data_IF_020099333506
#
_entry.id   IF_020099333506
#
_cell.length_a   1.000
_cell.length_b   1.000
_cell.length_c   1.000
_cell.angle_alpha   90.00
_cell.angle_beta   90.00
_cell.angle_gamma   90.00
#
_symmetry.space_group_name_H-M   'P 1'
#
loop_
_entity.id
_entity.type
_entity.pdbx_description
1 polymer ?
#
# COMPACT_ATOMS: atom_id res chain seq x y z
N UNK A 1 33.61 6.26 -24.27
CA UNK A 1 32.77 4.98 -24.57
C UNK A 1 33.36 3.59 -23.85
N UNK A 2 32.69 3.21 -23.10
CA UNK A 2 32.85 2.58 -21.79
C UNK A 2 31.75 2.26 -21.72
N UNK A 3 31.24 0.99 -22.73
CA UNK A 3 30.09 0.06 -21.99
C UNK A 3 30.08 -0.76 -20.76
N UNK A 4 29.47 -0.68 -19.90
CA UNK A 4 29.28 -1.77 -18.58
C UNK A 4 28.38 -2.89 -18.83
N UNK A 5 28.87 -4.24 -19.08
CA UNK A 5 27.94 -4.85 -18.79
C UNK A 5 27.43 -5.47 -17.61
N UNK A 6 26.02 -5.13 -17.38
CA UNK A 6 25.33 -6.12 -16.04
C UNK A 6 25.03 -6.99 -16.22
N UNK A 7 25.64 -8.31 -15.88
CA UNK A 7 25.33 -9.50 -15.92
C UNK A 7 23.93 -9.97 -15.42
N UNK A 8 23.06 -10.76 -16.24
CA UNK A 8 22.01 -11.38 -15.58
C UNK A 8 21.68 -12.22 -15.07
N UNK A 9 21.21 -12.31 -13.84
CA UNK A 9 20.98 -13.41 -12.94
C UNK A 9 19.59 -13.62 -12.98
N UNK A 10 19.26 -15.23 -13.19
CA UNK A 10 18.45 -16.19 -13.61
C UNK A 10 17.57 -16.45 -12.31
N UNK A 11 16.61 -15.88 -11.84
CA UNK A 11 15.63 -16.42 -10.94
C UNK A 11 14.58 -17.58 -10.88
N UNK A 12 15.15 -18.77 -9.89
CA UNK A 12 13.86 -19.77 -9.97
C UNK A 12 13.58 -19.97 -8.50
N UNK A 13 12.56 -19.87 -7.82
CA UNK A 13 12.05 -19.50 -6.66
C UNK A 13 11.76 -21.39 -6.85
N UNK A 14 12.47 -21.31 -5.10
CA UNK A 14 12.00 -23.12 -4.47
C UNK A 14 11.25 -22.67 -3.25
N UNK A 15 9.81 -23.31 -3.69
CA UNK A 15 9.04 -23.04 -2.32
C UNK A 15 9.34 -24.46 -1.38
N UNK A 16 9.29 -24.06 0.32
CA UNK A 16 9.97 -24.60 1.42
C UNK A 16 8.97 -25.15 2.02
N UNK A 17 8.16 -26.05 2.26
CA UNK A 17 7.57 -26.84 3.01
C UNK A 17 8.13 -27.11 4.52
N UNK A 18 7.80 -26.68 5.41
CA UNK A 18 8.52 -27.14 6.68
C UNK A 18 7.24 -28.04 7.62
N UNK A 19 7.56 -29.39 7.22
CA UNK A 19 6.35 -29.92 8.27
C UNK A 19 7.52 -30.65 9.12
N UNK A 20 6.69 -30.20 10.93
CA UNK A 20 7.40 -31.26 11.64
C UNK A 20 6.17 -31.02 12.69
N UNK A 21 5.94 -32.38 12.83
CA UNK A 21 5.26 -33.04 13.89
C UNK A 21 6.07 -33.04 15.55
N UNK A 22 5.54 -33.21 16.55
CA UNK A 22 5.87 -34.83 17.54
C UNK A 22 4.89 -35.29 17.68
N UNK A 23 5.59 -37.04 17.89
CA UNK A 23 4.98 -37.79 18.29
C UNK A 23 4.16 -37.50 19.77
N UNK A 24 3.13 -38.57 19.95
CA UNK A 24 2.84 -38.31 21.04
C UNK A 24 3.19 -38.94 22.37
N UNK A 25 1.83 -38.94 23.60
CA UNK A 25 1.91 -40.24 24.96
C UNK A 25 0.34 -39.57 25.21
N UNK A 26 -0.23 -40.89 25.41
CA UNK A 26 -0.80 -41.44 26.12
C UNK A 26 -0.41 -41.39 27.47
N UNK A 27 -1.72 -41.32 28.70
CA UNK A 27 -2.18 -41.58 29.30
C UNK A 27 -3.24 -40.86 30.87
N UNK A 28 -4.85 -41.52 30.73
CA UNK A 28 -5.31 -41.98 31.93
C UNK A 28 -6.29 -40.66 32.63
N UNK A 29 -7.32 -39.99 32.30
CA UNK A 29 -8.17 -39.89 33.19
C UNK A 29 -8.08 -40.55 34.94
N UNK A 30 -8.94 -39.82 36.41
CA UNK A 30 -10.07 -40.60 36.47
C UNK A 30 -11.25 -39.17 36.58
N UNK A 31 -11.94 -39.48 37.11
CA UNK A 31 -13.28 -39.14 37.21
C UNK A 31 -13.38 -39.13 38.99
N UNK A 32 -14.14 -37.97 39.29
CA UNK A 32 -15.29 -37.57 40.23
C UNK A 32 -15.86 -36.52 40.33
N UNK A 33 -16.95 -36.06 40.51
CA UNK A 33 -18.17 -35.63 41.80
C UNK A 33 -17.88 -34.23 41.84
N UNK A 34 -19.18 -33.50 41.33
CA UNK A 34 -19.95 -32.83 42.13
C UNK A 34 -20.44 -31.41 42.87
N UNK A 35 -21.09 -30.51 42.65
CA UNK A 35 -21.33 -29.17 43.14
C UNK A 35 -21.42 -28.15 43.34
N UNK A 36 -22.33 -27.22 42.96
CA UNK A 36 -22.20 -25.93 43.74
C UNK A 36 -23.28 -24.88 42.79
N UNK A 37 -24.23 -25.20 42.33
CA UNK A 37 -24.84 -23.39 42.34
C UNK A 37 -24.85 -22.56 42.41
N UNK A 38 -24.67 -21.52 42.34
CA UNK A 38 -25.84 -20.50 42.61
C UNK A 38 -26.57 -19.77 41.50
N UNK A 39 -28.10 -19.65 41.39
CA UNK A 39 -28.65 -18.36 41.38
C UNK A 39 -28.23 -17.23 39.84
N UNK A 40 -28.73 -17.82 39.01
CA UNK A 40 -28.59 -16.37 37.52
C UNK A 40 -29.52 -15.37 38.15
N UNK A 41 -29.11 -13.99 37.91
CA UNK A 41 -30.06 -13.09 37.95
C UNK A 41 -29.68 -12.54 36.53
N UNK A 42 -30.32 -12.86 35.44
CA UNK A 42 -30.45 -12.06 33.90
C UNK A 42 -30.14 -10.89 34.28
N UNK A 43 -29.10 -10.67 33.51
CA UNK A 43 -29.20 -9.26 32.22
C UNK A 43 -29.87 -9.04 31.37
N UNK A 44 -30.41 -7.92 31.38
CA UNK A 44 -31.52 -7.23 30.08
C UNK A 44 -30.73 -7.76 28.77
N UNK A 45 -31.12 -8.61 27.76
CA UNK A 45 -31.14 -9.03 26.22
C UNK A 45 -30.27 -7.58 25.42
N UNK A 46 -29.62 -7.19 25.36
CA UNK A 46 -28.91 -6.11 24.63
C UNK A 46 -29.70 -6.85 23.34
N UNK A 47 -30.20 -6.11 21.94
CA UNK A 47 -30.55 -6.72 20.96
C UNK A 47 -29.04 -7.05 20.14
N UNK A 48 -28.93 -8.59 20.00
CA UNK A 48 -27.83 -9.16 19.23
C UNK A 48 -27.99 -8.80 18.11
N UNK A 49 -27.10 -7.86 17.62
CA UNK A 49 -26.50 -7.27 16.38
C UNK A 49 -27.09 -8.46 15.51
N UNK A 50 -28.51 -8.79 14.73
CA UNK A 50 -29.03 -9.46 13.24
C UNK A 50 -27.58 -9.67 12.54
N UNK A 51 -26.77 -10.69 12.25
CA UNK A 51 -27.16 -11.33 11.19
C UNK A 51 -26.38 -10.46 10.18
N UNK A 52 -25.34 -9.39 10.26
CA UNK A 52 -24.52 -9.37 9.31
C UNK A 52 -23.13 -10.16 9.29
N UNK A 53 -23.03 -10.57 7.85
CA UNK A 53 -21.44 -10.89 7.41
C UNK A 53 -20.49 -9.55 7.37
N UNK A 54 -19.44 -9.39 8.19
CA UNK A 54 -18.41 -8.24 8.22
C UNK A 54 -17.85 -8.82 6.39
N UNK A 55 -18.06 -7.52 5.56
CA UNK A 55 -17.30 -7.27 4.82
C UNK A 55 -17.33 -7.84 3.26
N UNK A 56 -18.29 -8.17 2.84
CA UNK A 56 -18.36 -8.24 1.01
C UNK A 56 -18.17 -6.92 0.35
N UNK A 57 -17.15 -6.37 -0.07
CA UNK A 57 -16.91 -5.81 -1.33
C UNK A 57 -16.75 -6.05 -2.38
N UNK A 58 -17.97 -5.87 -3.69
CA UNK A 58 -18.68 -6.61 -4.17
C UNK A 58 -19.31 -5.54 -5.44
N UNK A 59 -19.08 -5.55 -7.00
CA UNK A 59 -19.99 -4.54 -7.62
C UNK A 59 -20.85 -3.84 -7.23
N UNK A 60 -22.05 -4.90 -6.13
CA UNK A 60 -22.71 -3.99 -5.84
C UNK A 60 -23.35 -3.50 -4.60
N UNK A 61 -21.83 -4.07 -4.10
CA UNK A 61 -22.20 -3.47 -2.42
C UNK A 61 -20.73 -2.77 -1.84
N UNK A 62 -20.20 -2.71 -2.57
CA UNK A 62 -18.61 -1.95 -2.15
C UNK A 62 -19.21 -0.90 -1.81
N UNK A 63 -18.49 -0.11 -0.54
CA UNK A 63 -18.75 1.45 -0.62
C UNK A 63 -17.56 2.07 -1.32
N UNK A 64 -18.39 3.19 -1.57
CA UNK A 64 -17.39 4.42 -1.77
C UNK A 64 -16.25 4.81 -1.07
N UNK A 65 -15.07 4.99 -1.60
CA UNK A 65 -13.86 5.87 -1.15
C UNK A 65 -14.35 6.81 -0.46
N UNK A 66 -14.14 7.24 0.57
CA UNK A 66 -14.61 8.50 1.17
C UNK A 66 -13.79 9.55 0.93
N UNK A 67 -13.67 10.88 0.54
CA UNK A 67 -12.84 12.33 0.75
C UNK A 67 -12.66 13.18 2.25
N UNK A 68 -11.54 12.28 2.59
CA UNK A 68 -10.98 13.35 3.85
C UNK A 68 -11.17 14.64 3.54
N UNK A 69 -11.52 15.45 4.88
CA UNK A 69 -11.59 17.43 4.97
C UNK A 69 -10.37 17.70 5.04
N UNK A 70 -9.40 17.12 4.98
CA UNK A 70 -7.74 17.23 5.76
C UNK A 70 -7.11 18.18 4.20
N UNK A 71 -6.32 18.88 4.47
CA UNK A 71 -5.61 19.74 3.24
C UNK A 71 -4.41 19.14 2.75
N UNK A 72 -4.20 18.01 2.12
CA UNK A 72 -2.53 17.81 1.71
C UNK A 72 -2.07 19.03 1.27
N UNK A 73 -0.83 19.30 2.07
CA UNK A 73 -0.06 20.49 2.00
C UNK A 73 0.57 20.60 0.47
N UNK A 74 -0.11 21.94 0.05
CA UNK A 74 -0.07 22.52 -1.74
C UNK A 74 1.42 23.14 -1.39
N UNK A 75 2.35 22.90 -2.32
CA UNK A 75 3.42 23.85 -2.78
C UNK A 75 4.38 24.33 -1.96
N UNK A 76 4.54 23.69 -0.99
CA UNK A 76 5.79 24.27 0.28
C UNK A 76 7.18 23.43 -0.50
N UNK A 77 7.55 22.53 -1.06
CA UNK A 77 8.93 22.06 -1.17
C UNK A 77 9.57 22.62 -2.78
N UNK A 78 10.45 23.15 -2.06
CA UNK A 78 12.19 22.95 -3.31
C UNK A 78 12.85 22.50 -3.10
N UNK A 79 13.87 22.62 -4.26
CA UNK A 79 14.84 21.93 -4.25
C UNK A 79 15.71 22.40 -3.23
N UNK A 80 15.95 23.41 -2.45
CA UNK A 80 16.68 24.28 -1.67
C UNK A 80 16.29 24.08 -0.22
N UNK A 81 14.65 23.46 -0.33
CA UNK A 81 14.14 23.17 1.17
C UNK A 81 14.07 21.54 1.33
N UNK A 82 13.80 20.85 0.22
CA UNK A 82 13.65 19.65 0.17
C UNK A 82 14.19 18.36 1.65
N UNK A 83 15.79 19.10 1.94
CA UNK A 83 16.26 18.20 2.29
C UNK A 83 15.62 18.33 4.67
N UNK A 84 15.06 19.79 4.18
CA UNK A 84 14.36 19.99 5.67
C UNK A 84 13.32 19.26 5.83
N UNK A 85 12.28 19.38 4.25
CA UNK A 85 10.99 19.57 4.54
C UNK A 85 10.48 17.96 4.07
N UNK A 86 10.71 17.01 3.33
CA UNK A 86 10.79 15.78 2.98
C UNK A 86 9.76 14.98 3.87
N UNK A 87 10.42 14.50 4.72
CA UNK A 87 10.24 13.62 6.09
C UNK A 87 8.72 14.09 6.93
N UNK A 88 8.78 15.53 6.73
CA UNK A 88 7.07 16.11 7.45
C UNK A 88 6.23 15.63 5.92
N UNK A 89 6.87 15.84 5.15
CA UNK A 89 5.81 15.74 3.92
C UNK A 89 5.31 14.35 3.97
N UNK A 90 6.26 13.01 3.80
CA UNK A 90 6.11 12.02 3.70
C UNK A 90 4.81 11.61 4.13
N UNK A 91 5.72 11.91 5.80
CA UNK A 91 4.10 11.72 6.97
C UNK A 91 2.83 12.58 6.92
N UNK A 92 2.89 13.88 6.10
CA UNK A 92 1.82 14.24 5.83
C UNK A 92 1.15 13.23 4.90
N UNK A 93 1.12 13.02 3.67
CA UNK A 93 0.66 12.08 2.43
C UNK A 93 0.52 10.85 3.63
N UNK A 94 1.53 10.21 4.28
CA UNK A 94 0.68 8.99 5.24
C UNK A 94 -0.37 8.89 6.24
N UNK A 95 -0.30 10.40 6.79
CA UNK A 95 -2.21 10.72 7.42
C UNK A 95 -3.14 10.82 6.71
N UNK A 96 -2.82 11.35 5.38
CA UNK A 96 -4.11 11.64 4.46
C UNK A 96 -4.71 10.14 3.83
N UNK A 97 -3.30 9.17 3.43
CA UNK A 97 -3.48 7.82 3.39
C UNK A 97 -4.75 7.16 4.03
N UNK A 98 -4.13 7.22 5.15
CA UNK A 98 -4.68 6.65 6.64
C UNK A 98 -6.46 7.28 7.00
N UNK A 99 -6.40 8.65 6.96
CA UNK A 99 -7.41 9.15 6.93
C UNK A 99 -8.54 8.80 5.45
N UNK A 100 -7.84 8.60 4.43
CA UNK A 100 -8.88 8.23 3.37
C UNK A 100 -9.24 6.43 3.60
N UNK A 101 -8.28 5.72 3.97
CA UNK A 101 -8.50 4.23 4.06
C UNK A 101 -9.13 3.54 5.04
N UNK A 102 -8.87 3.80 5.99
CA UNK A 102 -9.35 3.54 7.67
C UNK A 102 -10.86 3.64 7.97
N UNK A 103 -11.70 4.70 7.15
CA UNK A 103 -13.15 4.94 7.49
C UNK A 103 -13.83 4.03 6.13
N UNK A 104 -13.42 3.13 5.33
CA UNK A 104 -13.62 2.12 4.17
C UNK A 104 -13.42 0.72 4.79
N UNK A 105 -12.06 1.00 4.88
CA UNK A 105 -12.02 -0.88 6.03
C UNK A 105 -13.19 -0.81 7.17
N UNK A 106 -13.25 0.37 8.06
CA UNK A 106 -13.91 0.54 8.95
C UNK A 106 -15.63 0.24 8.62
N UNK A 107 -16.42 0.72 7.93
CA UNK A 107 -17.38 0.14 6.95
C UNK A 107 -17.74 -0.95 6.40
N UNK A 108 -16.29 -1.73 6.24
CA UNK A 108 -16.66 -3.10 6.02
C UNK A 108 -16.17 -4.06 6.85
N UNK A 109 -15.62 -3.93 8.57
CA UNK A 109 -15.65 -4.57 9.26
C UNK A 109 -14.16 -5.24 9.34
N UNK A 110 -13.46 -5.00 8.33
CA UNK A 110 -11.88 -5.54 7.78
C UNK A 110 -10.92 -4.42 8.94
N UNK A 111 -11.26 -3.56 9.59
CA UNK A 111 -10.70 -2.96 10.80
C UNK A 111 -9.67 -1.99 10.60
N UNK A 112 -8.33 -2.15 11.04
CA UNK A 112 -7.53 -0.71 10.63
C UNK A 112 -6.81 -1.19 9.99
N UNK A 113 -6.55 -0.49 8.53
CA UNK A 113 -5.35 -0.70 7.66
C UNK A 113 -4.27 0.15 7.53
N UNK A 114 -3.94 1.11 8.55
CA UNK A 114 -2.68 1.90 8.55
C UNK A 114 -1.46 0.86 9.22
N UNK A 115 -0.91 0.84 8.17
CA UNK A 115 0.54 0.06 7.97
C UNK A 115 1.41 0.69 9.05
N UNK A 116 2.85 0.02 9.54
CA UNK A 116 3.67 0.85 10.16
C UNK A 116 4.36 1.39 8.85
N UNK A 117 5.12 2.43 9.87
CA UNK A 117 5.72 3.74 9.31
C UNK A 117 7.06 3.76 9.21
N UNK A 118 8.19 3.30 8.14
CA UNK A 118 9.49 2.83 8.70
C UNK A 118 10.02 4.26 7.61
N UNK A 119 10.00 5.80 7.91
CA UNK A 119 10.91 6.81 7.80
C UNK A 119 12.54 6.37 7.63
N UNK A 120 13.38 6.10 6.64
CA UNK A 120 14.98 5.84 6.60
C UNK A 120 15.40 7.50 6.51
N UNK A 121 15.51 8.02 7.77
CA UNK A 121 16.41 9.50 7.90
C UNK A 121 17.89 9.51 7.24
N UNK A 122 18.49 10.19 7.03
CA UNK A 122 19.90 10.66 6.58
C UNK A 122 20.42 9.84 8.09
N UNK A 123 21.66 8.80 7.45
CA UNK A 123 22.77 8.17 8.71
C UNK A 123 22.06 6.57 8.95
N UNK A 124 21.04 6.88 8.95
CA UNK A 124 19.80 5.35 9.20
C UNK A 124 20.30 4.57 8.43
N UNK A 125 19.89 3.36 9.12
CA UNK A 125 19.52 1.87 8.01
C UNK A 125 18.60 1.35 8.66
N UNK A 126 17.68 0.44 7.89
CA UNK A 126 16.71 -0.56 8.23
C UNK A 126 17.36 -1.61 7.47
N UNK A 127 16.65 -2.62 8.38
CA UNK A 127 16.90 -4.07 7.88
C UNK A 127 15.49 -4.43 7.39
N UNK A 128 14.82 -5.18 6.84
CA UNK A 128 13.80 -5.87 6.24
C UNK A 128 13.81 -7.00 6.81
N UNK A 129 12.33 -7.94 7.16
CA UNK A 129 12.34 -8.99 7.63
C UNK A 129 11.79 -9.53 5.99
N UNK A 130 11.64 -8.80 5.13
CA UNK A 130 11.46 -9.33 3.87
C UNK A 130 12.75 -9.69 2.73
N UNK A 131 13.09 -10.37 2.14
CA UNK A 131 14.22 -10.78 1.17
C UNK A 131 13.53 -10.69 0.17
N UNK A 132 15.08 -10.73 -0.75
CA UNK A 132 15.45 -10.74 -2.01
C UNK A 132 16.52 -11.83 -2.23
N UNK A 133 16.47 -11.90 -4.00
CA UNK A 133 17.34 -12.67 -4.26
C UNK A 133 19.00 -13.10 -3.34
N UNK A 134 19.06 -12.11 -2.72
CA UNK A 134 20.52 -11.61 -2.44
C UNK A 134 20.39 -11.37 -0.65
N UNK A 135 19.28 -11.81 -0.02
CA UNK A 135 19.29 -12.22 1.26
C UNK A 135 18.03 -10.72 2.15
N UNK A 136 18.65 -10.93 3.38
CA UNK A 136 17.57 -10.08 3.62
C UNK A 136 17.73 -8.65 2.83
N UNK A 137 16.44 -7.71 3.11
CA UNK A 137 16.48 -6.45 2.21
C UNK A 137 17.04 -5.48 3.16
N UNK A 138 18.31 -4.37 2.68
CA UNK A 138 18.70 -3.41 3.61
C UNK A 138 18.77 -2.07 3.18
N UNK A 139 18.14 -1.17 3.45
CA UNK A 139 17.60 -0.12 3.21
C UNK A 139 18.15 1.15 3.62
N UNK A 140 18.92 1.84 3.45
CA UNK A 140 20.16 3.35 3.96
C UNK A 140 18.60 4.08 2.83
N UNK A 141 18.94 5.78 3.53
CA UNK A 141 18.05 6.84 3.24
C UNK A 141 18.34 6.80 1.74
N UNK A 142 19.48 6.91 0.82
CA UNK A 142 19.80 7.19 -0.28
C UNK A 142 19.15 5.72 -1.07
N UNK A 143 18.46 4.93 -0.53
CA UNK A 143 18.25 3.70 -1.92
C UNK A 143 17.10 4.14 -2.86
N UNK A 144 17.28 3.88 -4.42
CA UNK A 144 16.29 4.66 -4.90
C UNK A 144 15.20 3.82 -4.95
N UNK A 145 14.51 3.55 -3.95
CA UNK A 145 12.84 3.11 -4.11
C UNK A 145 12.15 2.95 -3.04
N UNK A 146 11.19 2.71 -2.96
CA UNK A 146 9.75 2.33 -1.39
C UNK A 146 9.97 0.95 -1.90
N UNK A 147 9.53 0.45 -0.46
CA UNK A 147 8.84 -0.83 -0.26
C UNK A 147 8.25 -0.81 0.90
N UNK A 148 6.84 -1.95 0.21
CA UNK A 148 5.91 -2.44 1.45
C UNK A 148 6.36 -3.85 1.60
N UNK A 149 6.23 -4.02 2.97
CA UNK A 149 6.82 -5.19 3.29
C UNK A 149 6.20 -5.87 4.44
N UNK A 150 5.26 -6.94 4.15
CA UNK A 150 4.28 -7.31 4.76
C UNK A 150 4.18 -7.92 5.77
N UNK A 151 5.47 -8.56 6.23
CA UNK A 151 6.25 -9.10 7.35
C UNK A 151 7.03 -8.36 8.14
N UNK A 152 7.19 -7.43 7.77
CA UNK A 152 7.92 -6.25 8.80
C UNK A 152 6.99 -5.86 10.06
N UNK A 153 7.77 -5.08 11.34
CA UNK A 153 6.89 -3.89 12.53
C UNK A 153 7.01 -3.44 12.82
N UNK A 154 6.90 -2.36 12.56
CA UNK A 154 6.89 -0.84 12.97
C UNK A 154 5.69 0.04 13.71
N UNK A 155 6.19 1.04 13.64
CA UNK A 155 4.49 1.49 14.35
C UNK A 155 3.81 2.49 13.07
N UNK A 156 2.27 2.13 13.55
CA UNK A 156 1.40 2.98 12.66
C UNK A 156 1.67 4.52 13.07
N UNK A 157 0.97 5.48 12.49
CA UNK A 157 0.77 6.58 12.64
C UNK A 157 -0.16 7.29 13.91
N UNK A 158 -0.38 6.43 14.23
CA UNK A 158 -1.27 6.43 16.19
C UNK A 158 0.14 5.56 17.25
N UNK A 159 1.21 5.24 16.56
CA UNK A 159 2.50 4.85 17.66
C UNK A 159 2.21 3.22 18.14
N UNK A 160 1.26 2.48 17.25
CA UNK A 160 0.91 1.31 17.69
C UNK A 160 1.43 0.42 16.97
N UNK A 161 2.31 -0.71 17.47
CA UNK A 161 3.13 -1.17 16.07
C UNK A 161 2.13 -2.60 16.10
N UNK A 162 2.35 -2.38 14.15
CA UNK A 162 1.43 -3.35 13.24
C UNK A 162 2.55 -4.02 12.78
N UNK A 163 1.72 -5.53 11.82
CA UNK A 163 2.80 -5.68 10.89
C UNK A 163 2.33 -5.45 9.45
N UNK A 164 3.09 -5.41 8.52
CA UNK A 164 3.16 -5.00 7.19
C UNK A 164 3.66 -3.61 7.23
N UNK A 165 4.46 -3.43 7.05
CA UNK A 165 5.18 -1.79 7.05
C UNK A 165 5.73 -1.38 5.75
N UNK A 166 5.55 0.14 5.03
CA UNK A 166 5.97 0.93 4.12
C UNK A 166 7.44 1.62 5.13
N UNK A 167 8.47 1.30 4.12
CA UNK A 167 9.93 1.36 3.86
C UNK A 167 10.11 2.78 3.15
N UNK A 168 10.62 4.05 3.65
CA UNK A 168 10.59 5.28 3.04
C UNK A 168 11.99 5.60 2.85
N UNK A 169 12.70 5.42 2.32
CA UNK A 169 13.74 6.06 2.64
C UNK A 169 14.39 7.60 2.23
N UNK A 170 14.07 8.70 3.01
CA UNK A 170 13.79 10.17 2.83
C UNK A 170 14.92 10.78 1.73
N UNK A 171 16.03 10.62 1.57
CA UNK A 171 16.81 10.99 0.72
C UNK A 171 17.12 11.02 -0.60
N UNK A 172 16.12 9.22 -0.80
CA UNK A 172 15.88 8.96 -2.23
C UNK A 172 14.47 9.72 -2.48
N UNK A 173 13.50 9.93 -1.43
CA UNK A 173 12.30 10.77 -1.98
C UNK A 173 13.21 12.29 -2.22
N UNK A 174 13.69 13.18 -1.39
CA UNK A 174 15.14 14.32 -1.62
C UNK A 174 15.06 14.30 -2.89
N UNK A 175 15.61 13.78 -3.60
CA UNK A 175 16.33 13.52 -4.63
C UNK A 175 15.12 13.21 -5.93
N UNK A 176 13.72 13.29 -5.73
CA UNK A 176 12.47 13.82 -7.03
C UNK A 176 12.84 15.17 -6.82
N UNK A 177 13.05 15.84 -5.95
CA UNK A 177 13.12 17.45 -6.53
C UNK A 177 14.65 18.42 -6.47
N UNK A 178 15.82 17.49 -6.59
CA UNK A 178 16.79 17.66 -6.97
C UNK A 178 17.53 17.04 -8.25
N UNK A 179 16.59 16.30 -8.98
CA UNK A 179 16.34 15.17 -10.07
C UNK A 179 17.51 14.49 -9.95
N UNK A 180 17.79 13.57 -8.63
CA UNK A 180 18.21 12.84 -8.50
C UNK A 180 18.15 11.05 -8.43
N UNK A 181 16.56 11.10 -7.98
CA UNK A 181 15.81 10.21 -7.83
C UNK A 181 14.81 9.37 -9.41
N UNK A 182 14.96 8.22 -9.38
CA UNK A 182 14.24 7.23 -10.72
C UNK A 182 13.58 8.40 -11.54
N UNK A 183 14.44 9.39 -12.46
CA UNK A 183 14.65 10.34 -12.98
C UNK A 183 15.53 10.67 -13.57
N UNK A 184 15.57 11.01 -15.12
CA UNK A 184 16.72 11.48 -15.78
C UNK A 184 16.34 13.24 -15.90
N UNK A 185 16.69 14.05 -14.91
CA UNK A 185 17.26 15.31 -14.65
C UNK A 185 16.39 15.81 -14.04
N UNK A 186 16.78 16.87 -13.51
CA UNK A 186 15.80 17.65 -12.61
C UNK A 186 14.19 18.31 -13.22
N UNK A 187 13.41 17.98 -12.27
CA UNK A 187 11.90 18.43 -12.20
C UNK A 187 11.54 19.85 -11.97
N UNK A 188 12.61 20.69 -11.41
CA UNK A 188 11.91 22.09 -11.46
C UNK A 188 12.45 22.87 -12.69
N UNK A 189 12.49 22.17 -14.02
CA UNK A 189 12.23 23.20 -15.65
C UNK A 189 10.76 22.83 -15.44
N UNK A 190 10.04 22.54 -14.84
CA UNK A 190 8.46 22.00 -14.93
C UNK A 190 7.67 22.25 -13.29
N UNK A 191 8.21 22.57 -12.68
CA UNK A 191 6.99 23.08 -11.28
C UNK A 191 7.43 22.48 -9.98
N UNK A 192 7.21 22.92 -8.55
CA UNK A 192 7.48 22.58 -7.36
C UNK A 192 6.34 21.39 -6.88
N UNK A 193 5.29 21.97 -7.28
CA UNK A 193 3.86 20.98 -7.33
C UNK A 193 4.43 19.42 -7.83
N UNK A 194 5.18 19.33 -9.11
CA UNK A 194 5.64 18.17 -10.11
C UNK A 194 6.15 17.03 -8.68
N UNK A 195 7.07 17.50 -7.94
CA UNK A 195 7.71 16.39 -6.95
C UNK A 195 6.55 16.40 -6.12
N UNK A 196 5.78 17.26 -5.67
CA UNK A 196 5.63 16.72 -3.94
C UNK A 196 4.22 15.48 -4.84
N UNK A 197 3.40 15.82 -5.63
CA UNK A 197 2.52 14.90 -6.32
C UNK A 197 3.38 13.27 -6.57
N UNK A 198 4.50 13.66 -6.97
CA UNK A 198 4.98 12.39 -7.80
C UNK A 198 5.44 11.76 -6.09
N UNK A 199 5.75 12.38 -5.47
CA UNK A 199 6.39 11.63 -4.24
C UNK A 199 5.26 11.16 -3.64
N UNK A 200 4.21 11.78 -3.60
CA UNK A 200 3.00 11.57 -2.79
C UNK A 200 2.38 9.79 -3.78
N UNK A 201 2.19 9.78 -5.30
CA UNK A 201 1.79 8.69 -6.02
C UNK A 201 2.81 7.29 -5.42
N UNK A 202 4.00 7.46 -5.30
CA UNK A 202 5.05 6.42 -5.06
C UNK A 202 4.51 6.37 -3.53
N UNK A 203 4.04 6.95 -2.19
CA UNK A 203 3.72 6.65 -1.11
C UNK A 203 2.67 5.66 -0.94
N UNK A 204 1.71 6.41 -1.98
CA UNK A 204 0.41 5.68 -2.51
C UNK A 204 0.18 4.33 -2.95
N UNK A 205 0.78 3.95 -3.92
CA UNK A 205 1.25 3.17 -4.44
C UNK A 205 1.89 1.98 -3.43
N UNK A 206 2.94 2.30 -2.37
CA UNK A 206 3.29 1.37 -1.32
C UNK A 206 1.97 1.13 -0.59
N UNK A 207 1.16 1.71 -0.30
CA UNK A 207 0.14 2.30 0.67
C UNK A 207 -0.95 1.23 0.08
N UNK A 208 -1.10 0.76 -1.25
CA UNK A 208 -2.11 0.54 -2.46
C UNK A 208 -1.41 -1.25 -1.67
N UNK A 209 -0.15 -1.77 -1.58
CA UNK A 209 0.06 -3.28 -1.21
C UNK A 209 -0.23 -3.44 -0.25
N UNK A 210 -0.24 -2.28 1.11
CA UNK A 210 -0.52 -2.54 2.40
C UNK A 210 -2.42 -2.55 2.28
N UNK A 211 -3.08 -1.78 1.75
CA UNK A 211 -4.66 -2.10 1.39
C UNK A 211 -4.75 -3.65 0.83
N UNK A 212 -4.22 -4.26 -0.09
CA UNK A 212 -4.28 -5.53 -0.57
C UNK A 212 -4.12 -6.15 0.64
N UNK A 213 -2.74 -6.39 1.26
CA UNK A 213 -2.20 -6.92 2.87
C UNK A 213 -2.90 -6.99 3.79
N UNK A 214 -4.10 -6.19 3.70
CA UNK A 214 -5.05 -6.00 4.89
C UNK A 214 -5.84 -7.01 4.24
N UNK A 215 -6.55 -6.73 3.26
CA UNK A 215 -7.52 -7.26 2.53
C UNK A 215 -7.96 -8.71 3.02
N UNK A 216 -6.34 -9.06 2.37
CA UNK A 216 -5.98 -11.16 2.58
C UNK A 216 -5.84 -10.74 3.90
N UNK A 217 -5.34 -10.40 5.01
CA UNK A 217 -5.72 -10.93 6.50
C UNK A 217 -6.65 -10.77 7.08
N UNK A 218 -7.86 -9.40 6.84
CA UNK A 218 -9.14 -9.53 6.71
C UNK A 218 -9.81 -10.61 6.85
N UNK A 219 -9.69 -11.28 5.41
CA UNK A 219 -10.39 -12.39 4.47
C UNK A 219 -9.83 -13.69 4.73
N UNK A 220 -8.68 -13.50 5.44
CA UNK A 220 -7.91 -14.89 5.98
C UNK A 220 -7.57 -15.91 4.70
N UNK A 221 -7.61 -15.11 3.43
CA UNK A 221 -7.22 -15.65 2.58
C UNK A 221 -5.50 -16.38 2.40
N UNK A 222 -5.77 -17.28 2.16
CA UNK A 222 -4.01 -17.65 1.72
C UNK A 222 -3.41 -17.19 0.89
N UNK A 223 -2.27 -17.43 0.33
CA UNK A 223 -1.42 -16.69 -0.11
C UNK A 223 -1.19 -17.14 -1.66
N UNK A 224 -1.77 -18.51 -1.87
CA UNK A 224 -2.25 -18.81 -2.98
C UNK A 224 -3.36 -17.83 -4.13
N UNK A 225 -4.52 -16.94 -2.83
CA UNK A 225 -5.10 -16.26 -3.39
C UNK A 225 -5.17 -14.70 -3.78
N UNK A 226 -3.38 -14.71 -3.15
CA UNK A 226 -3.52 -12.90 -3.27
C UNK A 226 -3.35 -12.76 -4.91
N UNK A 227 -3.49 -11.29 -5.60
CA UNK A 227 -3.05 -10.96 -6.85
C UNK A 227 -1.77 -11.28 -7.17
N UNK A 228 -1.15 -11.83 -8.67
CA UNK A 228 0.07 -12.28 -8.71
C UNK A 228 0.08 -11.73 -10.46
N UNK A 229 1.81 -12.03 -10.36
CA UNK A 229 2.53 -11.67 -11.95
C UNK A 229 2.30 -10.19 -11.14
N UNK A 230 2.06 -9.37 -13.30
CA UNK A 230 1.96 -7.95 -12.98
C UNK A 230 0.58 -7.12 -12.24
N UNK A 231 -0.29 -8.52 -11.61
CA UNK A 231 -1.64 -7.69 -11.27
C UNK A 231 -0.91 -7.37 -9.49
N UNK A 232 -0.32 -8.25 -9.15
CA UNK A 232 0.41 -7.54 -7.61
C UNK A 232 0.69 -6.20 -8.01
N UNK A 233 1.06 -5.49 -8.83
CA UNK A 233 1.87 -4.20 -8.64
C UNK A 233 0.61 -3.11 -9.49
N UNK A 234 0.14 -3.67 -10.71
CA UNK A 234 -1.30 -2.52 -11.41
C UNK A 234 -2.51 -2.73 -10.21
N UNK A 235 -3.01 -3.36 -9.35
CA UNK A 235 -4.16 -3.41 -8.14
C UNK A 235 -3.60 -2.11 -7.16
N UNK A 236 -1.96 -1.93 -6.69
CA UNK A 236 -1.56 -1.03 -5.83
C UNK A 236 -1.64 0.51 -6.66
N UNK A 237 -0.91 0.24 -7.97
CA UNK A 237 -1.53 1.13 -9.13
C UNK A 237 -2.81 2.09 -9.05
N UNK A 238 -3.48 1.38 -9.29
CA UNK A 238 -4.84 1.28 -9.24
C UNK A 238 -5.41 2.30 -7.75
N UNK A 239 -5.23 1.13 -6.66
CA UNK A 239 -5.64 1.69 -5.64
C UNK A 239 -5.08 3.68 -5.15
N UNK A 240 -3.41 3.64 -5.59
CA UNK A 240 -2.92 4.97 -5.84
C UNK A 240 -3.67 5.72 -6.42
N UNK A 241 -4.16 5.56 -7.44
CA UNK A 241 -5.06 6.38 -8.49
C UNK A 241 -6.44 6.14 -7.74
N UNK A 242 -7.14 6.01 -7.05
CA UNK A 242 -8.54 6.49 -6.13
C UNK A 242 -7.95 7.36 -5.17
N UNK A 243 -6.98 7.11 -4.46
CA UNK A 243 -6.43 8.04 -3.34
C UNK A 243 -6.19 9.15 -4.00
N UNK A 244 -5.08 9.29 -5.09
CA UNK A 244 -5.10 10.45 -6.02
C UNK A 244 -6.61 11.54 -6.54
N UNK A 245 -7.64 10.61 -6.74
CA UNK A 245 -9.15 10.97 -7.05
C UNK A 245 -9.30 11.62 -6.12
N UNK A 246 -9.34 11.24 -4.90
CA UNK A 246 -9.96 12.20 -3.66
C UNK A 246 -8.84 13.19 -3.23
N UNK A 247 -7.75 13.30 -3.39
CA UNK A 247 -6.97 14.67 -3.27
C UNK A 247 -7.71 16.05 -4.53
N UNK A 248 -7.78 15.38 -5.98
CA UNK A 248 -8.33 15.74 -6.63
C UNK A 248 -9.71 16.99 -6.50
N UNK A 249 -10.51 16.11 -5.62
CA UNK A 249 -11.74 16.84 -5.55
C UNK A 249 -11.80 17.62 -4.07
N UNK A 250 -10.71 17.51 -3.68
CA UNK A 250 -10.43 19.12 -2.58
C UNK A 250 -9.78 20.01 -3.35
N UNK A 251 -9.46 20.05 -4.92
CA UNK A 251 -9.00 21.54 -5.66
C UNK A 251 -7.57 21.09 -4.95
N UNK A 252 -7.06 20.32 -4.50
CA UNK A 252 -5.20 19.87 -4.02
C UNK A 252 -4.73 19.44 -5.23
N UNK A 253 -5.10 19.04 -6.39
CA UNK A 253 -4.28 18.84 -7.60
C UNK A 253 -5.05 19.43 -8.91
N UNK A 254 -4.51 19.94 -9.93
CA UNK A 254 -5.31 19.59 -11.18
C UNK A 254 -4.36 18.64 -11.99
N UNK A 255 -5.73 18.96 -13.45
CA UNK A 255 -5.36 17.93 -14.18
C UNK A 255 -4.51 17.89 -14.72
N UNK A 256 -3.72 19.21 -14.69
CA UNK A 256 -1.92 18.95 -15.12
C UNK A 256 -1.45 18.03 -14.49
N UNK A 257 -1.26 18.21 -13.25
CA UNK A 257 -0.24 17.45 -12.03
C UNK A 257 -0.50 15.96 -12.25
N UNK A 258 -1.94 15.47 -12.46
CA UNK A 258 -2.23 13.98 -13.06
C UNK A 258 -1.59 13.85 -14.09
N UNK A 259 -1.67 14.64 -15.43
CA UNK A 259 -0.57 14.45 -15.86
C UNK A 259 0.78 14.10 -16.37
N UNK A 260 0.98 14.73 -15.65
CA UNK A 260 2.59 14.99 -15.05
C UNK A 260 3.75 13.79 -14.29
N UNK A 261 2.79 12.85 -13.32
CA UNK A 261 2.97 12.08 -12.66
C UNK A 261 2.58 10.94 -13.93
N UNK A 262 1.74 10.62 -14.30
CA UNK A 262 1.59 9.68 -15.49
C UNK A 262 2.78 9.89 -16.62
N UNK A 263 3.05 10.86 -16.88
CA UNK A 263 4.28 11.28 -17.59
C UNK A 263 5.48 10.74 -16.61
N UNK A 264 5.88 10.62 -15.58
CA UNK A 264 6.26 10.10 -15.01
C UNK A 264 6.80 8.73 -14.59
N UNK A 265 5.47 7.92 -14.68
CA UNK A 265 5.76 6.41 -15.00
C UNK A 265 6.16 6.03 -16.36
N UNK A 266 5.78 7.19 -17.19
CA UNK A 266 7.02 6.62 -18.58
C UNK A 266 8.27 6.84 -18.41
N UNK A 267 8.98 7.32 -17.43
CA UNK A 267 10.41 7.71 -17.13
C UNK A 267 11.14 6.67 -16.20
N UNK A 268 10.35 6.45 -15.60
CA UNK A 268 10.92 5.17 -15.00
C UNK A 268 11.36 3.82 -15.55
N UNK A 269 10.86 3.85 -16.92
CA UNK A 269 11.12 2.92 -18.35
C UNK A 269 10.37 1.37 -17.65
N UNK A 270 10.39 0.89 -18.45
CA UNK A 270 9.60 -0.58 -18.13
C UNK A 270 10.55 -1.40 -17.37
N UNK A 271 10.06 -2.42 -16.68
CA UNK A 271 10.57 -3.00 -15.98
C UNK A 271 11.19 -4.34 -17.11
N UNK A 272 12.02 -5.09 -16.44
CA UNK A 272 13.05 -6.05 -17.62
C UNK A 272 11.70 -7.05 -17.76
N UNK A 273 11.14 -7.81 -18.87
CA UNK A 273 10.13 -8.92 -19.01
C UNK A 273 10.11 -10.17 -17.94
N UNK A 274 9.24 -9.84 -17.01
CA UNK A 274 8.94 -11.40 -16.03
C UNK A 274 9.31 -10.59 -14.77
N UNK A 275 9.94 -9.56 -14.48
CA UNK A 275 9.64 -8.70 -13.02
C UNK A 275 8.35 -8.87 -12.06
N UNK A 276 7.06 -8.75 -13.26
CA UNK A 276 6.12 -8.56 -12.46
C UNK A 276 5.75 -7.44 -11.70
N UNK A 277 6.34 -6.19 -12.48
CA UNK A 277 6.06 -4.87 -12.29
C UNK A 277 5.41 -4.35 -13.18
N UNK A 278 4.51 -4.86 -14.70
CA UNK A 278 4.20 -4.60 -15.44
C UNK A 278 4.95 -3.79 -16.39
N UNK A 279 4.55 -3.55 -17.57
CA UNK A 279 5.17 -1.94 -18.54
C UNK A 279 4.57 -0.86 -17.67
N UNK A 280 4.82 -0.14 -18.20
CA UNK A 280 4.32 1.65 -18.13
C UNK A 280 3.20 1.80 -18.49
N UNK A 281 3.19 1.63 -19.47
CA UNK A 281 1.26 1.69 -20.18
C UNK A 281 0.56 0.54 -19.33
N UNK A 282 0.73 -0.68 -19.00
CA UNK A 282 -0.60 -1.31 -17.68
C UNK A 282 -0.35 -0.62 -16.70
N UNK A 283 0.96 0.14 -16.10
CA UNK A 283 0.93 0.69 -14.61
C UNK A 283 -0.28 2.51 -15.20
N UNK A 284 0.25 3.11 -16.34
CA UNK A 284 0.07 4.26 -16.58
C UNK A 284 -1.92 3.60 -16.99
N UNK A 285 -2.33 2.71 -17.34
CA UNK A 285 -3.76 2.44 -17.81
C UNK A 285 -4.15 2.26 -16.17
N UNK A 286 -3.54 1.61 -15.38
CA UNK A 286 -4.28 1.03 -13.76
C UNK A 286 -4.56 2.45 -12.80
N UNK A 287 -3.83 3.08 -12.81
CA UNK A 287 -3.70 4.52 -12.29
C UNK A 287 -4.72 5.42 -13.11
N UNK A 288 -4.99 5.80 -14.16
CA UNK A 288 -6.12 6.10 -14.57
C UNK A 288 -7.42 5.50 -14.56
N UNK A 289 -7.33 4.10 -14.49
CA UNK A 289 -8.09 3.27 -13.98
C UNK A 289 -9.16 3.80 -12.78
N UNK A 290 -7.83 3.44 -12.02
CA UNK A 290 -7.96 4.29 -10.69
C UNK A 290 -8.70 5.92 -10.04
N UNK A 291 -8.04 6.30 -10.95
CA UNK A 291 -8.36 8.08 -10.92
C UNK A 291 -9.52 8.18 -11.60
N UNK A 292 -10.05 7.79 -12.59
CA UNK A 292 -11.65 8.39 -13.41
C UNK A 292 -12.86 7.42 -13.39
N UNK A 293 -12.10 5.81 -13.02
CA UNK A 293 -13.28 5.02 -12.97
C UNK A 293 -13.24 4.26 -14.01
N UNK A 294 -14.59 3.57 -14.65
CA UNK A 294 -15.25 3.14 -15.53
C UNK A 294 -15.77 4.10 -16.67
N UNK A 295 -16.32 5.31 -16.22
CA UNK A 295 -16.56 6.48 -16.95
C UNK A 295 -15.75 7.47 -17.47
N UNK A 296 -15.51 7.43 -18.68
CA UNK A 296 -14.80 8.24 -19.24
C UNK A 296 -16.17 9.78 -19.71
N UNK A 297 -17.54 9.15 -19.14
CA UNK A 297 -18.21 10.56 -19.81
C UNK A 297 -19.14 11.10 -18.50
N UNK A 298 -18.84 10.93 -17.37
CA UNK A 298 -19.42 11.90 -16.16
C UNK A 298 -18.72 11.64 -15.00
N UNK A 299 -17.61 12.60 -14.67
CA UNK A 299 -17.66 12.96 -13.08
C UNK A 299 -17.58 11.98 -12.28
N UNK A 300 -17.47 11.01 -11.75
CA UNK A 300 -17.46 9.96 -10.96
C UNK A 300 -16.16 9.51 -10.56
N UNK A 301 -15.40 9.95 -9.22
CA UNK A 301 -13.81 9.28 -8.77
C UNK A 301 -14.02 7.84 -8.64
N UNK A 302 -12.81 7.11 -9.22
CA UNK A 302 -13.14 6.00 -9.42
C UNK A 302 -12.71 4.92 -7.92
N UNK A 303 -13.50 3.78 -8.05
CA UNK A 303 -13.57 3.27 -7.02
C UNK A 303 -13.23 2.30 -6.78
N UNK A 304 -12.56 1.48 -5.48
CA UNK A 304 -11.53 0.79 -4.79
C UNK A 304 -12.12 -0.74 -5.27
N UNK A 305 -13.77 -1.20 -5.88
CA UNK A 305 -13.99 -2.35 -6.40
C UNK A 305 -13.51 -2.61 -7.87
N UNK A 306 -13.66 -1.37 -8.75
CA UNK A 306 -13.39 -1.02 -9.77
C UNK A 306 -11.63 -1.66 -9.90
N UNK A 307 -11.37 -1.62 -9.25
CA UNK A 307 -9.92 -1.98 -8.99
C UNK A 307 -9.55 -3.45 -8.94
N UNK A 308 -10.33 -3.34 -7.35
CA UNK A 308 -10.33 -5.21 -7.19
C UNK A 308 -10.80 -6.53 -8.06
N UNK A 309 -11.58 -5.83 -8.85
CA UNK A 309 -12.56 -6.77 -9.74
C UNK A 309 -11.73 -6.28 -10.94
N UNK A 310 -10.91 -5.72 -11.27
CA UNK A 310 -10.05 -5.62 -12.42
C UNK A 310 -8.54 -6.01 -12.33
N UNK A 311 -7.95 -6.11 -11.09
CA UNK A 311 -6.71 -6.50 -10.52
C UNK A 311 -6.69 -8.37 -10.11
N UNK A 312 -7.85 -8.20 -9.65
CA UNK A 312 -7.89 -9.25 -8.75
C UNK A 312 -9.47 -10.42 -8.57
N UNK A 313 -9.50 -10.35 -10.16
CA UNK A 313 -11.71 -10.85 -10.09
C UNK A 313 -11.73 -12.21 -9.93
N UNK A 314 -10.76 -12.87 -9.33
CA UNK A 314 -10.91 -14.90 -8.39
C UNK A 314 -11.10 -14.17 -7.34
N UNK A 315 -11.17 -13.11 -6.76
CA UNK A 315 -12.05 -12.97 -5.44
C UNK A 315 -13.03 -11.80 -5.08
N UNK A 316 -13.38 -10.98 -5.85
CA UNK A 316 -13.44 -9.71 -6.43
C UNK A 316 -14.69 -9.74 -7.95
N UNK A 317 -14.65 -10.71 -8.87
CA UNK A 317 -15.36 -10.68 -9.53
C UNK A 317 -16.88 -11.48 -9.75
#
# INVERSE_FOLDING_TARGET
MTVLLVAASIVAFASCSGDRGPRGTTTSTPEASRSGSPTASSPASTPSASGAVPGRCTPSRCPGLPVPTAELMTGAITRDNAPQKVSGYLTSVLDDLDSTWTPWFRELGWGDPAPGRVLVEAGDTYRSGCEDADGAIVVTSDTPNAFFCGVDKARDGGGTRVEGSLILPVEAFVGIWTGTFLVQGPLDSIGGFQGEFTAATVVAHEYGHAVVDRIVRAGHLPDSRRPRGENSELIADCLAGNWAATVLRRDELSVTDIVQAVTLIQKIGDPEPGQGHGTSTQRIAAISRGFFGRSVNGGGQGQPIGCLTEYWPEEFG
#
